data_IF_279785240487
#
_entry.id   IF_279785240487
#
_cell.length_a   1.000
_cell.length_b   1.000
_cell.length_c   1.000
_cell.angle_alpha   90.00
_cell.angle_beta   90.00
_cell.angle_gamma   90.00
#
_symmetry.space_group_name_H-M   'P 1'
#
loop_
_entity.id
_entity.type
_entity.pdbx_description
1 polymer ?
#
# COMPACT_ATOMS: atom_id res chain seq x y z
N UNK A 1 -19.86 -29.18 19.14
CA UNK A 1 -18.32 -29.30 20.63
C UNK A 1 -16.94 -28.08 19.56
N UNK A 2 -17.01 -28.33 18.20
CA UNK A 2 -15.91 -27.75 17.68
C UNK A 2 -15.90 -25.65 18.09
N UNK A 3 -17.40 -25.53 18.06
CA UNK A 3 -17.21 -23.84 18.21
C UNK A 3 -16.82 -23.03 19.18
N UNK A 4 -16.96 -24.00 20.81
CA UNK A 4 -16.43 -23.77 21.84
C UNK A 4 -14.96 -23.82 21.93
N UNK A 5 -14.59 -24.57 21.78
CA UNK A 5 -12.86 -24.93 21.66
C UNK A 5 -12.31 -23.67 20.34
N UNK A 6 -12.96 -23.56 19.27
CA UNK A 6 -12.37 -23.11 18.74
C UNK A 6 -12.32 -21.22 18.81
N UNK A 7 -13.57 -21.07 19.61
CA UNK A 7 -13.05 -19.62 20.57
C UNK A 7 -12.49 -19.42 21.33
N UNK A 8 -12.08 -20.44 22.32
CA UNK A 8 -11.46 -20.46 23.16
C UNK A 8 -9.93 -19.95 23.12
N UNK A 9 -9.22 -21.23 21.81
CA UNK A 9 -7.82 -20.81 20.91
C UNK A 9 -8.13 -19.46 20.33
N UNK A 10 -8.99 -18.45 19.53
CA UNK A 10 -9.17 -17.26 19.40
C UNK A 10 -8.61 -16.22 20.92
N UNK A 11 -9.43 -16.35 21.34
CA UNK A 11 -9.31 -15.84 22.66
C UNK A 11 -8.01 -15.76 23.15
N UNK A 12 -7.19 -16.86 23.66
CA UNK A 12 -5.96 -17.28 23.98
C UNK A 12 -4.96 -16.76 22.66
N UNK A 13 -5.37 -16.79 21.38
CA UNK A 13 -4.53 -16.01 20.32
C UNK A 13 -4.29 -14.80 20.66
N UNK A 14 -5.36 -13.94 21.29
CA UNK A 14 -5.40 -12.26 21.03
C UNK A 14 -5.03 -12.28 22.79
N UNK A 15 -5.03 -12.95 23.49
CA UNK A 15 -4.35 -12.87 24.94
C UNK A 15 -2.93 -13.03 24.94
N UNK A 16 -2.40 -14.07 24.41
CA UNK A 16 -0.92 -13.96 23.97
C UNK A 16 -0.49 -12.99 23.28
N UNK A 17 -1.11 -12.37 22.25
CA UNK A 17 -0.35 -11.25 21.67
C UNK A 17 -0.99 -10.38 22.55
N UNK A 18 -1.66 -9.54 22.84
CA UNK A 18 -1.93 -8.61 24.33
C UNK A 18 -1.03 -9.03 24.99
N UNK A 19 -0.69 -9.71 25.85
CA UNK A 19 0.71 -9.47 26.61
C UNK A 19 2.15 -9.83 26.11
N UNK A 20 2.03 -10.07 24.81
CA UNK A 20 3.58 -10.01 24.31
C UNK A 20 3.88 -8.62 23.58
N UNK A 21 2.56 -7.54 23.36
CA UNK A 21 2.85 -6.11 22.83
C UNK A 21 2.77 -5.19 24.33
N UNK A 22 2.24 -5.82 25.15
CA UNK A 22 2.32 -5.25 26.76
C UNK A 22 3.83 -5.17 27.34
N UNK A 23 4.23 -6.22 27.40
CA UNK A 23 6.04 -6.50 27.84
C UNK A 23 6.42 -6.43 26.61
N UNK A 24 6.45 -5.75 25.06
CA UNK A 24 7.01 -4.92 24.50
C UNK A 24 7.08 -3.48 25.08
N UNK A 25 5.52 -2.89 25.01
CA UNK A 25 5.91 -1.95 25.33
C UNK A 25 6.19 -1.55 26.34
N UNK A 26 5.95 -2.26 27.61
CA UNK A 26 7.32 -1.45 29.06
C UNK A 26 8.70 -1.74 28.83
N UNK A 27 9.05 -2.60 27.58
CA UNK A 27 10.19 -3.01 27.45
C UNK A 27 10.85 -1.30 26.97
N UNK A 28 10.08 -1.02 26.11
CA UNK A 28 10.25 0.66 25.05
C UNK A 28 10.82 1.41 26.39
N UNK A 29 9.19 1.66 27.33
CA UNK A 29 9.10 2.48 28.43
C UNK A 29 10.60 2.63 29.52
N UNK A 30 11.20 1.33 29.48
CA UNK A 30 12.35 1.00 30.45
C UNK A 30 13.75 1.41 29.27
N UNK A 31 13.45 1.65 28.29
CA UNK A 31 14.67 2.54 27.34
C UNK A 31 15.34 1.17 26.93
N UNK A 32 14.60 -0.52 26.79
CA UNK A 32 15.59 -1.40 26.15
C UNK A 32 15.78 -1.22 24.44
N UNK A 33 16.78 -1.89 24.41
CA UNK A 33 16.99 -1.48 22.88
C UNK A 33 16.43 -2.25 21.78
N UNK A 34 16.26 -1.45 20.85
CA UNK A 34 14.90 -1.81 19.44
C UNK A 34 15.12 -3.28 19.23
N UNK A 35 16.16 -3.54 19.06
CA UNK A 35 15.87 -4.91 19.01
C UNK A 35 15.34 -6.49 19.51
N UNK A 36 15.10 -5.54 21.07
CA UNK A 36 13.96 -6.72 21.96
C UNK A 36 12.64 -6.48 21.47
N UNK A 37 12.22 -4.71 21.22
CA UNK A 37 10.65 -4.49 20.63
C UNK A 37 10.25 -5.17 19.49
N UNK A 38 11.47 -5.07 18.64
CA UNK A 38 11.48 -5.76 16.96
C UNK A 38 11.32 -7.29 17.60
N UNK A 39 12.14 -8.12 18.44
CA UNK A 39 12.13 -9.49 18.44
C UNK A 39 10.24 -9.92 19.28
N UNK A 40 10.03 -9.00 19.98
CA UNK A 40 8.68 -9.25 20.82
C UNK A 40 7.18 -8.72 19.46
N UNK A 41 7.45 -8.00 18.43
CA UNK A 41 6.79 -7.72 17.40
C UNK A 41 6.33 -9.07 16.25
N UNK A 42 7.75 -9.80 16.45
CA UNK A 42 8.21 -10.74 15.73
C UNK A 42 7.28 -12.15 16.35
N UNK A 43 8.01 -12.22 17.50
CA UNK A 43 7.26 -12.94 18.03
C UNK A 43 5.49 -13.50 18.31
N UNK A 44 4.83 -12.29 18.01
CA UNK A 44 3.72 -11.90 18.34
C UNK A 44 3.04 -12.30 17.04
N UNK A 45 3.69 -12.42 16.02
CA UNK A 45 2.98 -13.24 14.55
C UNK A 45 3.25 -15.00 15.19
N UNK A 46 2.97 -15.21 15.98
CA UNK A 46 2.87 -16.99 16.02
C UNK A 46 1.30 -16.73 16.87
N UNK A 47 1.17 -15.99 18.12
CA UNK A 47 -0.41 -15.58 18.48
C UNK A 47 -1.35 -15.24 17.74
N UNK A 48 -0.82 -14.20 16.30
CA UNK A 48 -1.77 -13.69 15.50
C UNK A 48 -1.72 -15.13 14.20
N UNK A 49 -1.05 -15.89 14.26
CA UNK A 49 -1.40 -17.36 13.13
C UNK A 49 -2.83 -17.80 14.06
N UNK A 50 -2.86 -18.12 14.92
CA UNK A 50 -4.18 -18.33 16.01
C UNK A 50 -5.31 -17.64 15.48
N UNK A 51 -5.02 -16.73 15.89
CA UNK A 51 -5.99 -15.74 15.41
C UNK A 51 -6.59 -15.88 14.34
N UNK A 52 -5.40 -15.99 13.65
CA UNK A 52 -6.33 -16.17 11.95
C UNK A 52 -6.86 -17.59 11.79
N UNK A 53 -6.31 -18.70 12.06
CA UNK A 53 -6.69 -19.94 11.70
C UNK A 53 -8.15 -20.18 12.79
N UNK A 54 -8.08 -19.83 13.72
CA UNK A 54 -9.86 -19.86 14.97
C UNK A 54 -10.75 -18.52 14.36
N UNK A 55 -10.14 -17.58 13.67
CA UNK A 55 -11.08 -16.47 13.40
C UNK A 55 -12.41 -16.54 12.73
N UNK A 56 -12.42 -18.32 12.30
CA UNK A 56 -13.98 -18.63 11.50
C UNK A 56 -14.92 -18.89 12.33
N UNK A 57 -14.13 -19.29 13.64
CA UNK A 57 -15.66 -20.03 14.89
C UNK A 57 -16.29 -18.69 15.24
N UNK A 58 -15.80 -17.12 14.28
CA UNK A 58 -16.84 -16.00 14.47
C UNK A 58 -17.60 -16.13 13.42
N UNK A 59 -17.53 -17.10 12.06
CA UNK A 59 -19.06 -17.13 11.21
C UNK A 59 -20.21 -16.99 11.80
N UNK A 60 -21.17 -16.02 11.44
CA UNK A 60 -22.63 -15.59 12.06
C UNK A 60 -22.52 -14.90 13.66
N UNK A 61 -21.39 -14.73 14.84
CA UNK A 61 -21.96 -13.59 15.13
C UNK A 61 -22.41 -12.18 14.58
N UNK A 62 -22.72 -11.85 14.84
CA UNK A 62 -23.85 -10.49 15.21
C UNK A 62 -22.31 -9.44 14.91
N UNK A 63 -22.28 -8.43 14.13
CA UNK A 63 -21.51 -7.49 13.79
C UNK A 63 -20.11 -7.79 13.80
N UNK A 64 -19.70 -8.47 13.05
CA UNK A 64 -18.69 -9.05 12.96
C UNK A 64 -16.98 -8.27 12.83
N UNK A 65 -17.78 -6.95 12.16
CA UNK A 65 -16.90 -6.09 11.29
C UNK A 65 -16.42 -4.86 13.38
N UNK A 66 -17.47 -4.90 13.33
CA UNK A 66 -17.64 -4.41 14.70
C UNK A 66 -16.57 -4.69 15.72
N UNK A 67 -16.34 -6.05 16.05
CA UNK A 67 -15.47 -7.02 16.59
C UNK A 67 -13.82 -6.74 16.03
N UNK A 68 -14.09 -6.80 14.75
CA UNK A 68 -12.44 -6.98 14.57
C UNK A 68 -11.82 -5.47 14.63
N UNK A 69 -12.78 -4.50 14.36
CA UNK A 69 -12.63 -2.62 14.60
C UNK A 69 -12.24 -2.68 16.42
N UNK A 70 -12.79 -3.08 17.33
CA UNK A 70 -12.85 -3.06 18.88
C UNK A 70 -11.03 -4.13 19.25
N UNK A 71 -11.55 -5.25 18.35
CA UNK A 71 -9.79 -5.95 18.50
C UNK A 71 -8.87 -4.76 18.10
N UNK A 72 -8.77 -4.61 17.30
CA UNK A 72 -7.98 -3.11 17.18
C UNK A 72 -7.62 -2.39 17.57
N UNK A 73 -8.69 -1.73 17.76
CA UNK A 73 -8.63 -0.93 18.94
C UNK A 73 -7.89 -0.86 20.30
N UNK A 74 -8.26 -1.71 20.90
CA UNK A 74 -7.89 -2.72 22.24
C UNK A 74 -6.69 -3.17 22.33
N UNK A 75 -6.02 -3.63 21.37
CA UNK A 75 -4.69 -4.40 20.99
C UNK A 75 -3.78 -2.79 20.63
N UNK A 76 -4.40 -2.05 20.13
CA UNK A 76 -3.18 -0.67 19.88
C UNK A 76 -3.47 -0.18 20.62
N UNK A 77 -4.61 0.28 21.62
CA UNK A 77 -4.14 0.93 22.55
C UNK A 77 -3.00 0.50 23.65
N UNK A 78 -2.45 -0.56 23.62
CA UNK A 78 -1.28 -1.11 24.49
C UNK A 78 0.04 -0.39 23.96
N UNK A 79 -0.06 0.36 22.58
CA UNK A 79 1.33 1.20 22.57
C UNK A 79 1.15 2.64 23.01
N UNK A 80 -0.07 3.16 22.67
CA UNK A 80 -0.35 4.71 22.74
C UNK A 80 0.74 5.45 23.78
N UNK A 81 1.37 4.97 24.97
CA UNK A 81 2.22 5.40 25.89
C UNK A 81 3.23 5.03 25.84
N UNK A 82 3.81 4.09 25.12
CA UNK A 82 5.14 3.67 24.96
C UNK A 82 6.11 4.83 23.68
N UNK A 83 7.27 5.06 24.18
CA UNK A 83 7.88 5.90 23.64
C UNK A 83 7.88 5.29 21.76
N UNK A 84 8.16 6.35 21.14
CA UNK A 84 8.25 5.73 20.00
C UNK A 84 9.76 5.24 19.86
N UNK A 85 9.94 3.82 18.68
CA UNK A 85 11.35 3.08 19.25
C UNK A 85 11.55 2.90 17.87
N UNK A 86 11.20 2.72 16.68
CA UNK A 86 11.64 2.42 15.47
C UNK A 86 11.68 3.37 14.60
N UNK A 87 11.56 4.67 14.30
CA UNK A 87 11.30 5.94 13.82
C UNK A 87 10.93 7.00 14.72
N UNK A 88 11.97 7.88 14.36
CA UNK A 88 12.35 9.12 15.16
C UNK A 88 11.28 10.15 14.08
N UNK A 89 10.17 9.78 12.83
CA UNK A 89 9.78 10.46 12.25
C UNK A 89 8.25 11.09 12.89
N UNK A 90 7.98 10.44 13.95
CA UNK A 90 6.94 11.05 14.72
C UNK A 90 6.65 12.18 15.74
N UNK A 91 8.05 12.48 15.69
CA UNK A 91 8.59 14.01 16.04
C UNK A 91 8.61 15.26 15.17
N UNK A 92 8.90 14.94 14.06
CA UNK A 92 8.97 15.55 12.67
C UNK A 92 7.56 15.84 12.20
N UNK A 93 6.74 14.77 12.19
CA UNK A 93 5.38 15.33 11.95
C UNK A 93 4.19 16.03 13.03
N UNK A 94 4.73 15.85 14.56
CA UNK A 94 4.15 17.14 15.12
C UNK A 94 4.70 18.60 15.08
N UNK A 95 6.26 18.60 15.08
CA UNK A 95 6.82 20.18 14.20
C UNK A 95 6.01 20.45 13.36
N UNK A 96 5.87 19.68 12.29
CA UNK A 96 5.80 19.83 11.04
C UNK A 96 3.81 20.37 11.29
N UNK A 97 3.16 20.09 11.84
CA UNK A 97 2.16 19.87 11.96
C UNK A 97 1.79 21.74 13.00
N UNK A 98 3.00 21.61 13.65
CA UNK A 98 2.88 23.04 14.54
C UNK A 98 3.18 24.24 14.06
N UNK A 99 4.16 23.75 12.64
CA UNK A 99 4.76 25.11 11.78
C UNK A 99 3.27 25.97 11.10
N UNK A 100 2.43 24.86 10.72
CA UNK A 100 0.98 25.07 10.18
C UNK A 100 0.31 25.88 10.77
N UNK A 101 0.54 26.20 12.45
CA UNK A 101 -0.85 26.74 12.94
C UNK A 101 0.29 27.98 13.30
N UNK A 102 1.38 28.23 13.52
CA UNK A 102 2.42 29.19 13.53
C UNK A 102 2.19 29.97 12.10
N UNK A 103 1.89 29.62 10.94
CA UNK A 103 1.72 30.59 9.74
C UNK A 103 2.91 30.02 8.64
N UNK A 104 3.86 29.35 9.32
CA UNK A 104 5.58 28.86 8.56
C UNK A 104 4.59 27.78 7.10
N UNK A 105 5.23 28.07 6.17
CA UNK A 105 5.28 26.95 5.32
C UNK A 105 6.63 25.86 5.64
N UNK A 106 6.38 24.22 5.60
CA UNK A 106 7.00 23.71 5.61
C UNK A 106 7.97 23.04 4.49
N UNK A 107 7.76 23.45 3.66
CA UNK A 107 7.65 23.29 1.88
C UNK A 107 8.88 23.96 1.89
N UNK A 108 8.91 24.96 2.06
CA UNK A 108 10.08 26.47 1.98
C UNK A 108 11.29 26.54 3.52
N UNK A 109 10.92 26.32 5.01
CA UNK A 109 11.46 25.92 5.41
C UNK A 109 11.75 25.21 6.75
N UNK A 110 12.85 24.85 6.28
CA UNK A 110 13.96 23.62 7.81
C UNK A 110 13.72 24.08 8.89
N UNK A 111 13.38 23.01 9.76
CA UNK A 111 13.54 22.99 11.24
C UNK A 111 14.75 23.94 12.43
N UNK A 112 15.69 23.68 11.18
CA UNK A 112 17.27 24.38 11.77
C UNK A 112 17.49 26.18 11.18
N UNK A 113 16.24 26.25 10.33
CA UNK A 113 16.14 27.93 9.75
C UNK A 113 16.05 28.56 10.91
N UNK A 114 17.29 29.62 11.13
CA UNK A 114 16.67 30.36 12.30
C UNK A 114 15.94 31.55 12.58
N UNK A 115 14.76 31.35 11.65
CA UNK A 115 13.18 32.21 11.98
C UNK A 115 13.11 31.37 12.75
N UNK A 116 13.27 29.89 12.75
CA UNK A 116 12.45 29.30 13.66
C UNK A 116 12.96 29.10 15.00
N UNK A 117 13.81 29.65 15.25
CA UNK A 117 14.44 29.83 16.83
C UNK A 117 13.74 30.04 17.72
N UNK A 118 12.78 30.81 17.81
CA UNK A 118 11.54 31.24 19.13
C UNK A 118 10.68 30.28 19.39
N UNK A 119 10.13 29.01 18.52
CA UNK A 119 9.23 27.92 18.14
C UNK A 119 10.11 26.61 18.83
N UNK A 120 11.60 26.39 19.03
CA UNK A 120 12.44 25.28 19.45
C UNK A 120 12.49 25.09 21.01
N UNK A 121 12.28 23.67 21.08
CA UNK A 121 11.67 23.24 22.23
C UNK A 121 12.81 21.95 22.12
N UNK A 122 12.06 21.16 23.37
CA UNK A 122 12.65 19.58 23.72
C UNK A 122 11.76 18.21 22.18
N UNK A 123 10.97 19.02 21.81
CA UNK A 123 10.29 17.95 20.56
C UNK A 123 11.34 18.53 19.33
N UNK A 124 11.51 19.71 19.31
CA UNK A 124 12.58 20.10 18.06
C UNK A 124 14.17 19.53 18.60
N UNK A 125 14.44 18.97 19.35
CA UNK A 125 15.44 18.54 19.51
C UNK A 125 15.60 17.30 19.27
N UNK A 126 14.50 16.74 19.29
CA UNK A 126 14.57 14.98 19.10
C UNK A 126 13.95 15.05 17.11
N UNK A 127 13.90 16.02 16.36
CA UNK A 127 13.72 15.86 14.81
C UNK A 127 14.44 15.64 14.46
N UNK A 128 14.75 14.01 13.48
CA UNK A 128 15.75 14.36 12.73
C UNK A 128 15.61 14.79 11.56
N UNK A 129 16.83 15.05 10.80
CA UNK A 129 16.93 15.52 9.20
C UNK A 129 16.59 17.26 8.98
N UNK A 130 17.02 17.92 10.28
CA UNK A 130 16.95 19.15 10.89
C UNK A 130 17.08 20.42 9.94
N UNK A 131 18.02 19.88 8.82
CA UNK A 131 18.62 21.03 7.91
C UNK A 131 17.49 20.61 6.11
N UNK A 132 16.74 19.69 6.26
CA UNK A 132 15.63 19.73 5.17
C UNK A 132 14.44 20.21 5.58
N UNK A 133 13.89 20.71 4.33
CA UNK A 133 12.46 21.02 4.40
C UNK A 133 11.45 19.65 4.45
N UNK A 134 10.32 19.76 4.52
CA UNK A 134 9.66 18.91 4.31
C UNK A 134 9.80 17.88 2.85
N UNK A 135 9.26 16.62 3.20
CA UNK A 135 9.75 15.56 2.24
C UNK A 135 8.07 14.90 1.78
N UNK A 136 6.88 15.15 2.94
CA UNK A 136 6.12 14.96 3.11
C UNK A 136 4.93 14.73 2.38
N UNK A 137 4.53 14.39 1.52
CA UNK A 137 3.40 14.77 0.33
C UNK A 137 2.16 15.93 1.15
N UNK A 138 1.22 16.80 0.32
CA UNK A 138 0.33 17.22 1.16
C UNK A 138 -0.75 17.27 2.12
N UNK A 139 -1.53 15.50 1.68
CA UNK A 139 -2.68 15.34 2.48
C UNK A 139 -1.71 14.35 3.88
N UNK A 140 -0.54 14.02 4.06
CA UNK A 140 0.57 13.84 4.83
C UNK A 140 0.74 15.47 6.25
N UNK A 141 0.75 16.47 5.44
CA UNK A 141 1.03 17.72 5.98
C UNK A 141 -0.55 18.11 6.44
N UNK A 142 -1.19 17.52 5.75
CA UNK A 142 -2.48 17.91 6.44
C UNK A 142 -3.08 17.18 7.66
N UNK A 143 -2.71 16.17 7.60
CA UNK A 143 -2.63 15.20 8.87
C UNK A 143 -1.81 15.94 9.82
N UNK A 144 -0.85 16.55 9.84
CA UNK A 144 0.36 16.56 10.74
C UNK A 144 -0.55 18.30 11.37
N UNK A 145 -1.26 18.81 10.54
CA UNK A 145 -1.31 19.85 10.75
C UNK A 145 -2.93 19.45 11.55
N UNK A 146 -3.80 18.74 11.42
CA UNK A 146 -4.99 18.18 12.01
C UNK A 146 -4.83 17.93 13.08
N UNK A 147 -3.56 17.37 13.40
CA UNK A 147 -2.80 17.09 14.63
C UNK A 147 -2.42 17.70 15.99
N UNK A 148 -1.52 18.79 14.89
CA UNK A 148 -1.53 19.83 15.78
C UNK A 148 -2.70 20.37 16.44
N UNK A 149 -3.33 20.68 15.62
CA UNK A 149 -4.78 21.64 15.95
C UNK A 149 -5.99 20.88 16.98
N UNK A 150 -5.98 19.41 16.95
CA UNK A 150 -6.30 18.75 18.02
C UNK A 150 -5.27 18.21 19.64
N UNK A 151 -4.71 19.79 19.38
CA UNK A 151 -3.39 19.40 20.72
C UNK A 151 -2.29 19.44 20.58
N UNK A 152 -2.21 18.63 19.41
CA UNK A 152 -0.89 18.21 19.04
C UNK A 152 -0.23 17.13 19.77
N UNK A 153 1.40 16.54 19.55
CA UNK A 153 2.17 16.10 20.77
C UNK A 153 2.28 14.58 19.96
N UNK A 154 3.01 13.77 20.29
CA UNK A 154 3.23 12.60 20.37
C UNK A 154 1.85 11.50 20.27
N UNK A 155 1.40 11.56 21.30
CA UNK A 155 -0.04 10.91 21.66
C UNK A 155 -1.52 10.90 20.66
N UNK A 156 -1.50 12.20 20.01
CA UNK A 156 -2.51 12.83 19.16
C UNK A 156 -2.29 12.15 17.64
N UNK A 157 -1.08 12.01 17.37
CA UNK A 157 -0.58 11.63 16.10
C UNK A 157 -0.61 10.10 16.29
N UNK A 158 -0.61 9.09 17.35
CA UNK A 158 -0.36 7.85 17.70
C UNK A 158 -1.93 7.24 17.54
N UNK A 159 -3.12 8.22 17.99
CA UNK A 159 -4.48 8.19 18.49
C UNK A 159 -5.17 8.12 16.65
N UNK A 160 -4.38 9.46 15.99
CA UNK A 160 -5.00 9.56 14.70
C UNK A 160 -4.42 8.26 13.92
N UNK A 161 -3.34 8.09 13.60
CA UNK A 161 -2.80 6.83 13.13
C UNK A 161 -3.50 5.59 13.16
N UNK A 162 -4.09 5.20 15.09
CA UNK A 162 -4.37 3.83 15.43
C UNK A 162 -6.37 4.30 14.86
N UNK A 163 -6.83 5.14 14.91
CA UNK A 163 -8.01 5.57 14.23
C UNK A 163 -8.16 5.13 13.07
N UNK A 164 -6.89 5.38 11.87
CA UNK A 164 -7.17 5.65 10.60
C UNK A 164 -6.84 3.66 10.55
N UNK A 165 -5.71 3.07 11.48
CA UNK A 165 -5.77 1.89 11.14
C UNK A 165 -8.11 0.78 11.55
N UNK A 166 -8.04 1.71 12.68
CA UNK A 166 -9.58 1.06 12.99
C UNK A 166 -10.83 1.36 12.13
N UNK A 167 -10.54 2.39 11.24
CA UNK A 167 -11.28 2.68 10.56
C UNK A 167 -11.29 1.71 8.93
N UNK A 168 -9.71 1.45 8.62
CA UNK A 168 -9.64 1.05 7.94
C UNK A 168 -10.19 -0.92 8.04
N UNK A 169 -9.51 -1.32 9.07
CA UNK A 169 -10.51 -2.54 9.52
C UNK A 169 -11.85 -2.59 9.21
N UNK A 170 -12.59 -1.58 9.76
CA UNK A 170 -14.17 -1.18 9.56
C UNK A 170 -14.46 -1.41 7.99
N UNK A 171 -13.92 -0.19 7.52
CA UNK A 171 -13.85 -0.24 5.68
C UNK A 171 -13.60 -1.82 4.98
N UNK A 172 -12.88 -2.66 5.63
CA UNK A 172 -12.64 -3.25 4.66
C UNK A 172 -13.28 -4.84 5.22
N UNK A 173 -14.30 -4.89 6.27
CA UNK A 173 -14.94 -5.29 7.33
C UNK A 173 -16.65 -5.25 6.13
N UNK A 174 -16.76 -3.81 6.32
CA UNK A 174 -17.95 -3.63 4.96
C UNK A 174 -17.88 -4.14 3.33
N UNK A 175 -16.48 -3.89 3.39
CA UNK A 175 -16.59 -4.39 2.12
C UNK A 175 -16.41 -5.78 1.80
N UNK A 176 -15.70 -6.75 2.35
CA UNK A 176 -15.37 -7.74 2.24
C UNK A 176 -16.92 -8.89 2.72
N UNK A 177 -16.92 -8.07 4.15
CA UNK A 177 -18.40 -9.35 4.96
C UNK A 177 -17.31 -10.40 5.36
N UNK A 178 -16.11 -10.37 5.43
CA UNK A 178 -15.29 -11.25 6.06
C UNK A 178 -14.30 -11.25 7.10
N UNK A 179 -14.87 -11.02 8.34
CA UNK A 179 -14.20 -11.22 9.63
C UNK A 179 -12.88 -11.89 9.76
N UNK A 180 -12.38 -12.84 8.95
CA UNK A 180 -11.02 -13.16 8.86
C UNK A 180 -9.78 -12.30 8.04
N UNK A 181 -10.14 -11.45 7.01
CA UNK A 181 -9.46 -10.28 6.00
C UNK A 181 -9.60 -9.05 7.24
N UNK A 182 -10.94 -8.86 7.86
CA UNK A 182 -10.94 -7.97 8.80
C UNK A 182 -9.58 -8.04 10.25
N UNK A 183 -10.10 -9.46 10.43
CA UNK A 183 -8.60 -9.27 11.82
C UNK A 183 -7.24 -9.78 11.18
N UNK A 184 -7.08 -10.28 9.91
CA UNK A 184 -5.29 -9.96 9.24
C UNK A 184 -5.24 -8.86 8.71
N UNK A 185 -5.93 -7.59 9.02
CA UNK A 185 -5.52 -6.63 9.19
C UNK A 185 -5.42 -6.14 10.09
N UNK A 186 -6.61 -5.74 11.46
CA UNK A 186 -6.89 -5.65 12.78
C UNK A 186 -6.01 -5.73 13.66
N UNK A 187 -5.40 -7.33 13.74
CA UNK A 187 -4.76 -8.11 14.47
C UNK A 187 -3.21 -8.32 14.01
N UNK A 188 -2.83 -7.51 12.77
CA UNK A 188 -1.19 -7.34 11.98
C UNK A 188 -0.92 -6.81 13.34
N UNK A 189 0.56 -7.86 14.15
CA UNK A 189 1.25 -7.07 14.63
C UNK A 189 2.24 -5.84 14.17
N UNK A 190 2.51 -5.84 12.73
CA UNK A 190 3.35 -4.66 12.33
C UNK A 190 2.82 -3.72 12.00
N UNK A 191 1.07 -3.83 11.68
CA UNK A 191 0.52 -2.64 11.37
C UNK A 191 0.06 -2.19 12.72
N UNK A 192 -0.11 -2.77 13.92
CA UNK A 192 -0.47 -2.03 14.88
C UNK A 192 0.99 -1.33 15.73
N UNK A 193 1.70 -2.11 15.18
CA UNK A 193 2.99 -1.16 15.88
C UNK A 193 3.10 0.01 14.99
N UNK A 194 3.27 -0.22 13.73
CA UNK A 194 3.75 1.12 12.88
C UNK A 194 2.67 2.31 13.20
N UNK A 195 0.95 1.75 13.55
CA UNK A 195 0.04 3.26 13.47
C UNK A 195 0.06 3.29 14.88
N UNK A 196 0.25 2.53 16.37
CA UNK A 196 -0.27 3.01 17.94
C UNK A 196 1.24 3.28 18.35
N UNK A 197 2.38 2.56 17.70
CA UNK A 197 3.75 2.42 18.63
C UNK A 197 4.55 3.68 17.77
N UNK A 198 4.57 3.69 16.79
CA UNK A 198 5.48 4.91 15.55
C UNK A 198 4.51 5.79 15.27
N UNK A 199 3.05 6.19 14.95
CA UNK A 199 1.93 6.72 15.07
C UNK A 199 2.43 7.13 13.40
N UNK A 200 2.60 5.86 12.18
CA UNK A 200 2.84 6.51 10.92
C UNK A 200 1.27 6.16 10.03
N UNK A 201 0.71 6.91 9.47
CA UNK A 201 -0.46 6.85 8.64
C UNK A 201 -0.29 6.03 7.58
N UNK A 202 0.76 5.00 7.69
CA UNK A 202 1.08 3.85 6.17
C UNK A 202 -0.59 3.08 5.89
N UNK A 203 -0.77 2.70 7.00
CA UNK A 203 -2.16 2.19 7.56
C UNK A 203 -3.17 2.84 6.37
N UNK A 204 -3.18 3.78 6.47
CA UNK A 204 -4.09 4.65 5.17
C UNK A 204 -3.72 4.48 3.62
N UNK A 205 -2.70 4.64 3.34
CA UNK A 205 -2.22 4.07 1.88
C UNK A 205 -2.43 2.67 1.47
N UNK A 206 -2.32 2.05 2.84
CA UNK A 206 -2.57 0.38 2.52
C UNK A 206 -4.53 0.10 2.13
N UNK A 207 -5.07 1.29 2.93
CA UNK A 207 -6.65 1.39 3.55
C UNK A 207 -7.10 1.87 1.48
N UNK A 208 -6.41 3.20 0.90
CA UNK A 208 -5.91 3.44 -0.04
C UNK A 208 -6.11 2.25 -1.70
N UNK A 209 -5.30 1.32 -1.22
CA UNK A 209 -4.60 0.12 -2.28
C UNK A 209 -5.79 -0.65 -2.33
N UNK A 210 -6.41 -1.16 -0.86
CA UNK A 210 -7.41 -2.24 -0.76
C UNK A 210 -8.53 -1.11 -1.43
N UNK A 211 -9.00 0.07 -1.46
CA UNK A 211 -9.79 0.56 -1.96
C UNK A 211 -9.66 0.51 -3.49
N UNK A 212 -8.76 0.83 -4.18
CA UNK A 212 -8.06 0.99 -5.64
C UNK A 212 -8.44 -0.54 -6.28
N UNK A 213 -7.95 -1.45 -5.82
CA UNK A 213 -8.08 -3.10 -6.01
C UNK A 213 -10.02 -3.22 -6.07
N UNK A 214 -10.52 -2.91 -4.91
CA UNK A 214 -11.88 -2.95 -5.02
C UNK A 214 -12.80 -2.21 -6.11
N UNK A 215 -12.18 -1.00 -6.38
CA UNK A 215 -13.17 -0.10 -6.74
C UNK A 215 -12.81 -0.33 -8.40
N UNK A 216 -11.75 -0.67 -8.43
CA UNK A 216 -11.08 -1.05 -9.84
C UNK A 216 -12.54 -2.80 -10.26
N UNK A 217 -12.25 -3.68 -9.37
CA UNK A 217 -13.09 -5.31 -9.22
C UNK A 217 -14.85 -4.95 -10.14
N UNK A 218 -14.89 -3.50 -9.50
CA UNK A 218 -16.28 -3.18 -9.69
C UNK A 218 -16.93 -2.29 -10.69
N UNK A 219 -15.44 -2.15 -11.70
CA UNK A 219 -15.72 -0.83 -12.57
C UNK A 219 -16.31 0.84 -12.16
N UNK A 220 -16.00 0.87 -10.89
CA UNK A 220 -15.74 2.19 -10.28
C UNK A 220 -14.44 2.95 -10.56
N UNK A 221 -14.47 3.34 -11.56
CA UNK A 221 -12.82 3.68 -12.08
C UNK A 221 -12.88 5.45 -11.52
N UNK A 222 -14.03 6.58 -11.28
CA UNK A 222 -13.80 7.49 -9.99
C UNK A 222 -13.11 7.64 -8.51
N UNK A 223 -14.07 6.46 -8.08
CA UNK A 223 -13.44 5.73 -6.65
C UNK A 223 -12.01 5.19 -6.85
N UNK A 224 -11.78 4.90 -8.34
CA UNK A 224 -10.07 4.04 -7.84
C UNK A 224 -9.58 5.72 -7.63
N UNK A 225 -9.48 6.44 -9.11
CA UNK A 225 -9.10 7.51 -9.56
C UNK A 225 -8.66 8.55 -7.82
N UNK A 226 -9.71 8.77 -7.14
CA UNK A 226 -9.89 9.29 -6.05
C UNK A 226 -9.06 8.60 -5.04
N UNK A 227 -9.10 7.49 -4.71
CA UNK A 227 -8.37 6.87 -3.98
C UNK A 227 -6.87 6.34 -4.09
N UNK A 228 -6.77 6.72 -5.32
CA UNK A 228 -4.78 7.05 -5.83
C UNK A 228 -4.29 7.83 -5.55
N UNK A 229 -5.52 9.22 -5.52
CA UNK A 229 -4.88 10.63 -5.44
C UNK A 229 -4.66 10.56 -3.92
N UNK A 230 -5.42 10.42 -3.17
CA UNK A 230 -5.22 10.25 -1.75
C UNK A 230 -3.70 9.24 -1.42
N UNK A 231 -3.91 8.26 -1.88
CA UNK A 231 -2.34 7.18 -1.41
C UNK A 231 -1.44 8.16 -2.09
N UNK A 232 -1.17 8.69 -3.06
CA UNK A 232 0.22 9.63 -3.69
C UNK A 232 -0.26 10.92 -2.43
N UNK A 233 -1.22 11.45 -2.20
CA UNK A 233 -1.30 12.76 -1.48
C UNK A 233 -0.81 12.20 -0.33
N UNK A 234 -0.78 11.39 0.60
CA UNK A 234 -0.29 10.54 1.26
C UNK A 234 1.26 9.94 1.28
N UNK A 235 1.70 9.32 0.35
CA UNK A 235 3.35 8.97 0.38
C UNK A 235 3.00 8.72 -1.22
N UNK A 236 4.43 9.14 -1.47
CA UNK A 236 4.78 8.64 -2.93
C UNK A 236 4.73 7.43 -3.45
N UNK A 237 5.03 6.56 -2.36
CA UNK A 237 4.65 4.91 -2.88
C UNK A 237 3.72 4.28 -3.29
N UNK A 238 2.43 5.41 -3.27
CA UNK A 238 0.64 5.37 -4.30
C UNK A 238 1.09 6.11 -5.47
N UNK A 239 2.12 6.18 -6.19
CA UNK A 239 2.21 6.28 -7.11
C UNK A 239 2.55 4.95 -8.00
N UNK A 240 2.74 3.93 -7.51
CA UNK A 240 2.83 2.43 -7.74
C UNK A 240 1.30 1.79 -8.54
N UNK A 241 0.30 1.92 -7.94
CA UNK A 241 -0.95 1.59 -8.40
C UNK A 241 -1.19 2.25 -9.34
N UNK A 242 -0.81 3.21 -9.95
CA UNK A 242 -1.14 4.19 -11.56
C UNK A 242 -0.82 3.03 -12.54
N UNK A 243 -0.45 2.40 -12.70
CA UNK A 243 -0.12 1.34 -14.37
C UNK A 243 -1.20 0.84 -13.73
N UNK A 244 -1.97 0.45 -13.08
CA UNK A 244 -3.53 -0.26 -12.85
C UNK A 244 -4.27 0.27 -13.47
N UNK A 245 -4.44 1.40 -14.15
CA UNK A 245 -5.14 2.51 -14.59
C UNK A 245 -5.09 2.46 -16.03
N UNK A 246 -4.33 1.83 -16.65
CA UNK A 246 -3.45 1.78 -18.16
C UNK A 246 -4.19 1.05 -18.52
N UNK A 247 -4.53 -0.32 -18.10
CA UNK A 247 -5.22 -1.49 -18.25
C UNK A 247 -6.65 -1.07 -18.36
N UNK A 248 -6.80 -0.46 -19.67
CA UNK A 248 -8.58 0.12 -19.55
C UNK A 248 -9.42 -0.92 -20.96
N UNK A 249 -10.11 -1.62 -20.25
CA UNK A 249 -11.08 -2.60 -21.11
C UNK A 249 -11.36 -1.84 -22.26
N UNK A 250 -11.29 -1.98 -23.75
CA UNK A 250 -12.22 -1.28 -24.83
C UNK A 250 -13.45 -0.77 -24.41
N UNK A 251 -14.18 -1.23 -23.24
CA UNK A 251 -15.80 -0.68 -23.35
C UNK A 251 -15.87 0.71 -23.02
N UNK A 252 -14.59 1.68 -22.51
CA UNK A 252 -14.41 2.97 -22.62
C UNK A 252 -14.72 3.84 -23.51
N UNK A 253 -14.54 3.58 -24.59
CA UNK A 253 -14.38 3.75 -26.13
C UNK A 253 -16.49 4.15 -26.99
N UNK A 254 -17.17 3.30 -25.89
CA UNK A 254 -18.60 3.40 -26.09
C UNK A 254 -19.53 3.81 -25.37
N UNK A 255 -19.05 4.91 -24.29
CA UNK A 255 -20.12 5.51 -23.36
C UNK A 255 -19.87 6.84 -22.86
N UNK A 256 -18.36 7.58 -23.85
CA UNK A 256 -18.06 8.84 -23.46
C UNK A 256 -18.77 9.33 -24.76
N UNK A 257 -19.75 10.68 -24.66
CA UNK A 257 -20.61 11.27 -25.29
C UNK A 257 -19.36 11.50 -26.18
N UNK A 258 -19.77 11.90 -27.35
CA UNK A 258 -18.89 11.79 -28.70
C UNK A 258 -18.72 13.66 -28.76
N UNK A 259 -18.91 14.38 -27.63
CA UNK A 259 -18.69 15.52 -27.82
C UNK A 259 -17.64 16.29 -26.88
N UNK A 260 -17.14 15.19 -25.65
CA UNK A 260 -15.83 15.34 -25.23
C UNK A 260 -14.07 14.66 -25.75
N UNK A 261 -14.44 14.10 -27.29
CA UNK A 261 -13.38 13.29 -27.88
C UNK A 261 -12.78 14.41 -28.62
N UNK A 262 -13.32 15.69 -28.70
CA UNK A 262 -12.65 16.71 -29.61
C UNK A 262 -11.48 17.19 -28.38
N UNK A 263 -10.25 17.71 -28.26
CA UNK A 263 -9.40 17.84 -28.68
C UNK A 263 -8.07 17.47 -28.79
N UNK A 264 -7.41 17.14 -29.80
CA UNK A 264 -5.38 16.87 -29.60
C UNK A 264 -5.68 15.62 -29.97
N UNK A 265 -5.74 14.45 -28.84
CA UNK A 265 -5.62 12.85 -28.64
C UNK A 265 -6.25 11.72 -29.68
N UNK A 266 -7.46 11.92 -30.19
CA UNK A 266 -7.66 11.06 -31.03
C UNK A 266 -7.54 11.30 -32.83
N UNK A 267 -7.20 12.58 -33.02
CA UNK A 267 -5.84 12.81 -34.06
C UNK A 267 -4.64 12.20 -34.25
N UNK A 268 -4.39 11.96 -33.48
CA UNK A 268 -2.80 11.46 -33.70
C UNK A 268 -2.47 9.91 -33.93
N UNK A 269 -3.66 9.00 -33.08
CA UNK A 269 -3.67 7.76 -33.65
C UNK A 269 -4.28 7.23 -34.96
N UNK A 270 -5.05 8.32 -35.31
CA UNK A 270 -5.74 7.97 -36.82
C UNK A 270 -4.59 8.28 -37.75
N UNK A 271 -3.89 9.74 -37.85
CA UNK A 271 -2.22 9.85 -38.79
C UNK A 271 -1.28 8.74 -38.10
N UNK A 272 -1.24 8.05 -36.91
CA UNK A 272 -1.10 6.70 -37.07
C UNK A 272 -0.79 5.69 -37.68
N UNK A 273 -1.94 5.46 -37.55
CA UNK A 273 -2.68 3.95 -38.11
C UNK A 273 -2.39 4.40 -39.85
N UNK A 274 -2.91 5.55 -40.55
CA UNK A 274 -2.53 5.99 -41.76
C UNK A 274 -1.32 6.01 -42.20
N UNK A 275 -0.65 6.57 -41.50
CA UNK A 275 1.32 6.48 -42.01
C UNK A 275 1.77 4.91 -42.09
N UNK A 276 1.17 4.10 -41.00
CA UNK A 276 1.47 2.65 -40.94
C UNK A 276 0.42 1.74 -42.15
N UNK A 277 -0.09 2.29 -42.49
CA UNK A 277 -1.14 1.53 -43.84
C UNK A 277 -0.82 2.15 -44.88
N UNK A 278 0.32 3.24 -45.22
CA UNK A 278 0.41 4.00 -46.46
C UNK A 278 2.28 2.93 -46.53
N UNK A 279 3.08 2.80 -45.50
CA UNK A 279 3.86 2.05 -45.51
C UNK A 279 4.21 0.52 -45.89
N UNK A 280 2.59 -0.12 -45.67
CA UNK A 280 2.54 -1.38 -45.68
C UNK A 280 2.25 -1.38 -47.01
N UNK A 281 2.00 -0.73 -48.09
CA UNK A 281 0.92 -0.58 -49.37
C UNK A 281 2.57 0.27 -50.04
N UNK A 282 3.33 0.53 -49.71
CA UNK A 282 4.91 1.02 -50.41
C UNK A 282 5.60 -0.42 -50.50
N UNK A 283 5.99 -1.69 -49.75
CA UNK A 283 6.43 -2.67 -49.67
C UNK A 283 5.67 -3.55 -50.43
N UNK A 284 4.33 -3.71 -50.48
CA UNK A 284 3.64 -4.86 -51.16
C UNK A 284 3.43 -4.16 -52.98
N UNK A 285 3.56 -2.80 -52.97
CA UNK A 285 3.66 -2.81 -54.61
C UNK A 285 5.16 -3.01 -55.54
N UNK A 286 6.31 -3.14 -54.31
CA UNK A 286 7.80 -3.41 -55.26
C UNK A 286 7.81 -4.99 -55.37
N UNK A 287 6.98 -6.32 -54.36
CA UNK A 287 7.18 -7.68 -54.60
C UNK A 287 6.78 -7.83 -55.99
N UNK A 288 5.96 -7.31 -56.46
CA UNK A 288 4.64 -8.09 -57.66
C UNK A 288 5.69 -7.82 -59.17
N UNK A 289 6.84 -7.35 -59.18
CA UNK A 289 7.33 -7.02 -60.93
C UNK A 289 8.33 -7.66 -60.69
N UNK A 290 8.94 -9.20 -60.56
CA UNK A 290 9.92 -9.81 -61.25
C UNK A 290 9.20 -11.24 -61.71
N UNK A 291 9.12 -11.01 -62.84
CA UNK A 291 8.41 -12.24 -63.21
C UNK A 291 9.62 -13.94 -63.67
N UNK A 292 9.02 -15.26 -63.56
CA UNK A 292 8.26 -16.37 -64.08
C UNK A 292 9.90 -16.66 -64.40
N UNK A 293 9.98 -18.12 -63.54
CA UNK A 293 11.27 -19.50 -64.43
C UNK A 293 11.03 -20.20 -65.40
N UNK A 294 12.07 -19.96 -66.31
CA UNK A 294 12.04 -21.00 -66.86
C UNK A 294 13.18 -22.57 -66.98
N UNK A 295 12.51 -23.75 -67.41
CA UNK A 295 12.95 -25.50 -67.29
C UNK A 295 14.35 -25.28 -67.19
N UNK A 296 14.37 -27.05 -66.95
CA UNK A 296 15.57 -27.24 -67.64
C UNK A 296 16.45 -28.32 -66.50
N UNK A 297 16.93 -29.06 -66.63
CA UNK A 297 16.49 -30.55 -66.52
C UNK A 297 17.51 -31.42 -65.55
N UNK A 298 17.11 -32.70 -65.05
CA UNK A 298 18.13 -33.75 -64.86
C UNK A 298 19.31 -34.26 -65.32
N UNK A 299 20.10 -35.42 -65.36
CA UNK A 299 20.10 -36.39 -64.13
C UNK A 299 21.58 -36.97 -63.41
N UNK A 300 21.49 -37.43 -62.49
CA UNK A 300 21.87 -38.75 -61.74
C UNK A 300 23.17 -38.75 -61.55
N UNK A 301 23.85 -39.20 -60.42
CA UNK A 301 24.29 -40.74 -60.48
C UNK A 301 24.82 -41.51 -58.77
N UNK A 302 24.41 -42.35 -58.83
CA UNK A 302 25.21 -43.85 -57.96
C UNK A 302 26.05 -42.99 -57.22
N UNK A 303 26.25 -43.85 -56.10
CA UNK A 303 25.87 -45.19 -55.54
C UNK A 303 26.90 -45.99 -53.94
N UNK A 304 26.24 -46.71 -53.31
CA UNK A 304 26.81 -47.38 -52.37
C UNK A 304 26.96 -47.03 -51.17
N UNK A 305 27.06 -47.51 -49.75
CA UNK A 305 26.99 -48.99 -49.45
C UNK A 305 26.68 -49.59 -47.96
N UNK A 306 25.58 -49.71 -47.26
CA UNK A 306 25.80 -49.98 -46.08
C UNK A 306 26.53 -52.11 -46.08
N UNK A 307 26.82 -52.68 -45.31
CA UNK A 307 26.72 -52.56 -43.54
C UNK A 307 27.99 -53.05 -42.75
N UNK A 308 27.61 -53.62 -41.43
CA UNK A 308 26.96 -53.75 -40.49
C UNK A 308 27.79 -54.18 -39.06
N UNK A 309 27.84 -53.83 -38.21
CA UNK A 309 27.87 -54.54 -36.95
C UNK A 309 28.77 -54.51 -36.09
N UNK A 310 28.42 -53.79 -34.36
CA UNK A 310 28.97 -54.77 -33.22
C UNK A 310 30.36 -54.34 -32.20
N UNK A 311 30.04 -54.38 -31.25
CA UNK A 311 30.83 -55.02 -29.74
C UNK A 311 32.57 -54.15 -29.73
N UNK A 312 31.91 -53.99 -28.21
CA UNK A 312 32.32 -53.72 -26.84
C UNK A 312 33.67 -52.84 -26.58
N UNK A 313 33.85 -52.16 -25.63
CA UNK A 313 34.53 -51.61 -25.22
C UNK A 313 34.32 -50.57 -23.37
#
# INVERSE_FOLDING_TARGET
>A
MSTARDRAWLALGLLLQGIVFAGSAAAAERGEPPSLIVFGIAASFVPYGVVLVFSRSLTGVPAPGLFAAATTAALGAIWLLAPPVLSDDLYRYVWEGRLWLEGFNPYGIAPDDPSLAPLRDELWASINNKSLATVYPPLSQLLFAISAWLGGGIVTVKLLALGGLVATVGWVARVTGEIRVALAIGANPLLSAESALNGHFDVLVGAAFFTVAWALSQHRFVRAGVAISFAVGLKVVGLVVLPLLWRRPKAWQRRLPRRFCSLHWCGLERRMIQLRGQASSQHAGRETRVSSPSSIGSPANSSQRAPPASLRG
#
